data_IF_616128598323
#
_entry.id   IF_616128598323
#
_cell.length_a   1.000
_cell.length_b   1.000
_cell.length_c   1.000
_cell.angle_alpha   90.00
_cell.angle_beta   90.00
_cell.angle_gamma   90.00
#
_symmetry.space_group_name_H-M   'P 1'
#
loop_
_entity.id
_entity.type
_entity.pdbx_description
1 polymer ?
#
# COMPACT_ATOMS: atom_id res chain seq x y z
N UNK A 1 6.01 -15.10 -36.67
CA UNK A 1 5.35 -14.92 -35.79
C UNK A 1 4.12 -14.74 -36.20
N UNK A 2 3.17 -15.30 -34.91
CA UNK A 2 1.96 -15.01 -35.27
C UNK A 2 1.30 -14.19 -34.19
N UNK A 3 0.05 -13.51 -34.63
CA UNK A 3 -0.48 -12.83 -34.01
C UNK A 3 -2.19 -12.65 -34.17
N UNK A 4 -2.72 -12.54 -33.22
CA UNK A 4 -3.75 -12.70 -32.68
C UNK A 4 -4.95 -11.51 -31.81
N UNK A 5 -6.09 -11.51 -32.53
CA UNK A 5 -7.11 -9.98 -32.13
C UNK A 5 -8.13 -10.32 -31.70
N UNK A 6 -8.60 -10.65 -30.49
CA UNK A 6 -9.44 -10.82 -29.93
C UNK A 6 -10.86 -9.83 -29.37
N UNK A 7 -12.11 -9.98 -29.71
CA UNK A 7 -12.97 -8.65 -29.51
C UNK A 7 -13.49 -8.77 -27.99
N UNK A 8 -13.62 -8.42 -27.28
CA UNK A 8 -14.20 -8.20 -25.69
C UNK A 8 -15.35 -7.62 -25.93
N UNK A 9 -16.41 -8.25 -24.62
CA UNK A 9 -17.45 -6.90 -24.40
C UNK A 9 -16.96 -6.08 -23.31
N UNK A 10 -17.45 -4.68 -23.52
CA UNK A 10 -16.37 -4.17 -22.53
C UNK A 10 -17.55 -4.38 -21.40
N UNK A 11 -18.76 -4.26 -21.65
CA UNK A 11 -19.48 -4.96 -20.00
C UNK A 11 -18.73 -5.21 -18.72
N UNK A 12 -18.10 -6.32 -18.79
CA UNK A 12 -17.67 -6.76 -17.63
C UNK A 12 -16.48 -6.16 -16.65
N UNK A 13 -16.05 -4.72 -17.88
CA UNK A 13 -15.26 -4.15 -17.15
C UNK A 13 -15.45 -2.99 -16.40
N UNK A 14 -17.27 -2.63 -16.81
CA UNK A 14 -17.55 -1.12 -16.58
C UNK A 14 -17.46 -0.49 -14.75
N UNK A 15 -18.00 -1.51 -14.08
CA UNK A 15 -17.52 -1.39 -12.65
C UNK A 15 -16.07 -1.17 -11.78
N UNK A 16 -15.62 -1.97 -12.63
CA UNK A 16 -13.51 -1.72 -11.78
C UNK A 16 -13.29 -0.32 -12.99
N UNK A 17 -13.82 -0.12 -13.89
CA UNK A 17 -13.36 1.52 -14.75
C UNK A 17 -13.44 2.63 -13.60
N UNK A 18 -15.01 2.54 -12.88
CA UNK A 18 -14.82 3.57 -11.93
C UNK A 18 -13.97 4.02 -11.21
N UNK A 19 -13.15 2.92 -11.08
CA UNK A 19 -12.02 3.47 -10.09
C UNK A 19 -10.62 3.89 -10.97
N UNK A 20 -10.67 4.12 -12.06
CA UNK A 20 -9.53 4.77 -13.09
C UNK A 20 -9.80 6.17 -12.36
N UNK A 21 -8.69 6.49 -12.34
CA UNK A 21 -7.81 7.65 -11.37
C UNK A 21 -8.63 8.94 -12.43
N UNK A 22 -9.15 10.00 -11.43
CA UNK A 22 -9.61 11.29 -12.53
C UNK A 22 -8.63 11.59 -13.02
N UNK A 23 -9.08 12.13 -14.07
CA UNK A 23 -8.26 12.81 -15.04
C UNK A 23 -7.54 11.44 -16.38
N UNK A 24 -7.42 10.49 -15.88
CA UNK A 24 -7.25 9.59 -16.71
C UNK A 24 -7.95 9.07 -18.03
N UNK A 25 -7.71 8.81 -19.72
CA UNK A 25 -8.32 8.83 -20.34
C UNK A 25 -8.10 6.86 -20.65
N UNK A 26 -9.24 6.39 -20.60
CA UNK A 26 -9.55 4.51 -20.85
C UNK A 26 -8.32 4.53 -22.00
N UNK A 27 -8.69 5.53 -23.57
CA UNK A 27 -8.01 4.99 -25.04
C UNK A 27 -6.77 5.35 -24.49
N UNK A 28 -6.25 5.81 -23.28
CA UNK A 28 -4.92 6.36 -23.69
C UNK A 28 -4.10 5.18 -23.14
N UNK A 29 -4.68 3.72 -22.38
CA UNK A 29 -4.26 3.03 -21.54
C UNK A 29 -3.69 1.91 -22.49
N UNK A 30 -2.77 1.06 -22.05
CA UNK A 30 -2.59 -0.02 -22.47
C UNK A 30 -2.16 -1.03 -21.51
N UNK A 31 -3.16 -2.71 -21.35
CA UNK A 31 -2.69 -2.73 -20.36
C UNK A 31 -1.76 -4.38 -21.44
N UNK A 32 -0.79 -4.54 -20.65
CA UNK A 32 0.27 -5.51 -21.01
C UNK A 32 0.67 -6.43 -20.21
N UNK A 33 1.22 -7.95 -20.28
CA UNK A 33 1.60 -8.96 -19.89
C UNK A 33 2.86 -9.13 -20.93
N UNK A 34 3.61 -10.12 -20.62
CA UNK A 34 4.78 -10.98 -21.18
C UNK A 34 4.83 -12.19 -20.63
N UNK A 35 4.71 -13.05 -21.66
CA UNK A 35 5.46 -14.83 -21.37
C UNK A 35 7.06 -14.79 -22.18
N UNK A 36 7.85 -15.30 -20.75
CA UNK A 36 9.39 -15.41 -21.45
C UNK A 36 9.61 -17.23 -21.32
N UNK A 37 10.77 -17.30 -21.89
CA UNK A 37 11.43 -18.65 -21.39
C UNK A 37 12.43 -19.58 -20.43
N UNK A 38 12.02 -17.99 -19.73
CA UNK A 38 13.25 -18.07 -18.31
C UNK A 38 12.70 -16.49 -17.81
N UNK A 39 13.96 -16.80 -16.30
CA UNK A 39 13.84 -15.02 -15.55
C UNK A 39 14.86 -14.05 -15.72
N UNK A 40 15.51 -14.30 -16.58
CA UNK A 40 16.71 -13.71 -17.10
C UNK A 40 16.41 -13.08 -18.39
N UNK A 41 16.66 -12.02 -18.71
CA UNK A 41 16.53 -11.38 -20.45
C UNK A 41 18.20 -11.80 -20.86
N UNK A 42 19.43 -11.84 -20.17
CA UNK A 42 20.64 -12.54 -20.61
C UNK A 42 20.81 -13.95 -21.16
N UNK A 43 19.56 -14.47 -20.53
CA UNK A 43 19.30 -16.58 -21.23
C UNK A 43 18.40 -16.95 -21.45
N UNK A 44 17.46 -15.67 -21.45
CA UNK A 44 15.98 -16.14 -22.02
C UNK A 44 15.14 -15.19 -22.85
N UNK A 45 14.05 -15.94 -23.63
CA UNK A 45 13.52 -14.88 -24.56
C UNK A 45 12.10 -14.81 -24.11
N UNK A 46 11.44 -13.77 -25.00
CA UNK A 46 10.30 -13.24 -24.96
C UNK A 46 9.28 -14.10 -26.41
N UNK A 47 8.08 -14.88 -25.64
CA UNK A 47 8.21 -16.02 -26.87
C UNK A 47 6.14 -15.39 -26.80
N UNK A 48 5.77 -14.64 -26.01
CA UNK A 48 4.29 -14.32 -26.09
C UNK A 48 4.04 -12.73 -25.03
N UNK A 49 3.30 -12.11 -25.84
CA UNK A 49 3.19 -10.69 -25.28
C UNK A 49 1.95 -10.52 -25.67
N UNK A 50 0.85 -10.14 -24.12
CA UNK A 50 -0.42 -9.90 -24.60
C UNK A 50 -1.10 -8.15 -24.12
N UNK A 51 -1.85 -7.71 -25.53
CA UNK A 51 -1.82 -6.36 -24.79
C UNK A 51 -3.42 -6.02 -24.88
N UNK A 52 -4.34 -5.20 -23.94
CA UNK A 52 -5.43 -4.75 -24.08
C UNK A 52 -5.57 -3.66 -24.41
N UNK A 53 -6.59 -2.83 -25.12
CA UNK A 53 -6.56 -1.77 -25.15
C UNK A 53 -8.29 -1.71 -25.35
N UNK A 54 -8.59 -0.33 -25.07
CA UNK A 54 -10.25 0.36 -25.08
C UNK A 54 -10.16 1.39 -26.00
N UNK A 55 -10.66 1.13 -26.98
CA UNK A 55 -11.01 2.16 -28.12
C UNK A 55 -11.68 3.28 -27.45
N UNK A 56 -11.82 4.58 -27.71
CA UNK A 56 -12.96 5.40 -27.63
C UNK A 56 -13.90 4.88 -27.73
N UNK A 57 -14.91 4.33 -28.90
CA UNK A 57 -16.08 3.75 -28.98
C UNK A 57 -15.74 2.13 -29.42
N UNK A 58 -16.51 1.07 -29.12
CA UNK A 58 -16.43 0.07 -29.08
C UNK A 58 -16.07 -1.12 -28.14
N UNK A 59 -16.30 -2.19 -28.40
CA UNK A 59 -15.31 -3.15 -27.50
C UNK A 59 -13.95 -3.08 -27.62
N UNK A 60 -13.77 -3.97 -26.20
CA UNK A 60 -12.34 -3.85 -26.10
C UNK A 60 -11.72 -4.36 -27.34
N UNK A 61 -9.97 -4.62 -27.15
CA UNK A 61 -9.57 -5.21 -28.07
C UNK A 61 -8.19 -5.99 -27.48
N UNK A 62 -8.43 -7.14 -27.35
CA UNK A 62 -6.71 -7.92 -27.33
C UNK A 62 -6.41 -8.53 -28.39
N UNK A 63 -4.95 -7.87 -28.30
CA UNK A 63 -3.59 -8.54 -28.91
C UNK A 63 -2.81 -9.49 -28.64
N UNK A 64 -2.22 -10.30 -29.17
CA UNK A 64 -1.49 -11.22 -28.98
C UNK A 64 -0.32 -11.66 -30.08
N UNK A 65 1.18 -11.16 -29.61
CA UNK A 65 1.95 -11.55 -30.55
C UNK A 65 2.52 -12.90 -30.15
N UNK A 66 2.77 -13.92 -30.80
CA UNK A 66 3.55 -15.18 -30.48
C UNK A 66 4.23 -15.37 -31.61
N UNK A 67 5.59 -15.85 -30.45
CA UNK A 67 6.88 -16.24 -31.37
C UNK A 67 6.86 -17.83 -31.94
N UNK A 68 6.24 -18.23 -33.09
CA UNK A 68 6.24 -19.75 -33.69
C UNK A 68 7.90 -20.46 -33.63
N UNK A 69 8.95 -19.62 -33.30
CA UNK A 69 10.45 -20.10 -33.25
C UNK A 69 10.81 -18.92 -32.49
N UNK A 70 12.39 -19.56 -31.81
CA UNK A 70 12.71 -18.15 -31.14
C UNK A 70 13.61 -17.35 -31.72
N UNK A 71 13.78 -17.16 -33.06
CA UNK A 71 14.34 -16.58 -33.79
C UNK A 71 13.31 -15.31 -34.53
N UNK A 72 12.27 -15.36 -34.01
CA UNK A 72 11.00 -14.49 -34.07
C UNK A 72 10.96 -13.14 -32.94
N UNK A 73 11.97 -13.64 -32.20
CA UNK A 73 11.80 -12.48 -30.54
C UNK A 73 11.70 -10.92 -31.49
N UNK A 74 12.95 -11.05 -32.27
CA UNK A 74 12.99 -9.29 -32.63
C UNK A 74 11.69 -8.94 -33.79
N UNK A 75 11.11 -9.96 -34.22
CA UNK A 75 9.90 -9.28 -35.05
C UNK A 75 8.74 -9.11 -33.83
N UNK A 76 8.28 -9.95 -33.14
CA UNK A 76 7.32 -9.86 -31.98
C UNK A 76 7.69 -8.17 -31.36
N UNK A 77 8.83 -8.06 -30.87
CA UNK A 77 9.45 -6.82 -30.24
C UNK A 77 8.81 -6.10 -31.05
N UNK A 78 9.43 -5.69 -32.58
CA UNK A 78 9.09 -5.01 -33.53
C UNK A 78 7.16 -4.61 -33.78
N UNK A 79 6.46 -5.31 -33.87
CA UNK A 79 5.22 -5.48 -33.73
C UNK A 79 4.60 -4.56 -33.00
N UNK A 80 5.08 -5.39 -31.52
CA UNK A 80 4.46 -4.93 -30.28
C UNK A 80 5.00 -3.24 -29.98
N UNK A 81 6.44 -3.01 -30.57
CA UNK A 81 6.45 -1.55 -30.29
C UNK A 81 5.87 -0.27 -30.90
N UNK A 82 5.70 -1.03 -32.39
CA UNK A 82 4.78 0.42 -32.98
C UNK A 82 3.46 0.47 -32.68
N UNK A 83 2.90 -0.96 -32.95
CA UNK A 83 1.22 -1.32 -31.66
C UNK A 83 1.46 -0.02 -30.30
N UNK A 84 2.22 -0.46 -29.53
CA UNK A 84 2.36 0.13 -28.14
C UNK A 84 2.86 1.76 -28.30
N UNK A 85 3.63 2.53 -29.27
CA UNK A 85 3.63 3.56 -29.09
C UNK A 85 2.43 4.97 -28.88
N UNK A 86 1.20 4.59 -29.44
CA UNK A 86 0.46 5.71 -29.56
C UNK A 86 -0.12 5.91 -28.07
N UNK A 87 0.00 4.63 -27.11
CA UNK A 87 -0.86 4.74 -25.82
C UNK A 87 0.04 5.64 -24.93
N UNK A 88 -0.56 6.13 -23.72
CA UNK A 88 0.19 6.95 -22.92
C UNK A 88 0.98 6.67 -21.61
N UNK A 89 0.15 5.45 -21.05
CA UNK A 89 -0.15 5.10 -20.30
C UNK A 89 0.12 3.11 -20.03
N UNK A 90 1.49 2.46 -19.93
CA UNK A 90 1.43 1.03 -19.50
C UNK A 90 0.41 0.74 -17.89
N UNK A 91 -0.09 -0.04 -18.29
CA UNK A 91 -0.83 -1.00 -16.96
C UNK A 91 -0.48 -2.58 -17.26
N UNK A 92 -0.15 -2.54 -15.88
CA UNK A 92 0.23 -4.37 -15.51
C UNK A 92 0.41 -4.47 -14.41
N UNK A 93 0.87 -6.00 -13.78
CA UNK A 93 1.37 -6.59 -12.97
C UNK A 93 2.55 -7.18 -12.56
N UNK A 94 3.49 -6.33 -11.32
CA UNK A 94 5.01 -6.33 -11.01
C UNK A 94 5.61 -6.13 -12.27
N UNK A 95 5.22 -5.14 -13.26
CA UNK A 95 5.79 -5.19 -14.49
C UNK A 95 7.27 -4.17 -14.35
N UNK A 96 6.77 -3.24 -13.55
CA UNK A 96 8.04 -2.60 -13.40
C UNK A 96 9.50 -3.11 -12.94
N UNK A 97 9.25 -3.94 -12.42
CA UNK A 97 10.31 -5.10 -11.99
C UNK A 97 10.53 -6.25 -13.00
N UNK A 98 9.42 -6.82 -13.91
CA UNK A 98 9.97 -7.87 -14.87
C UNK A 98 9.83 -7.51 -16.49
N UNK A 99 8.26 -7.19 -16.33
CA UNK A 99 7.93 -6.68 -18.05
C UNK A 99 9.02 -6.01 -19.02
N UNK A 100 8.87 -4.58 -18.07
CA UNK A 100 9.67 -3.92 -18.79
C UNK A 100 10.77 -3.93 -18.58
N UNK A 101 11.56 -4.12 -17.74
CA UNK A 101 13.37 -4.15 -17.45
C UNK A 101 13.54 -5.27 -18.87
N UNK A 102 12.77 -6.52 -18.87
CA UNK A 102 13.00 -7.69 -19.52
C UNK A 102 12.99 -6.69 -21.30
N UNK A 103 11.68 -6.26 -21.56
CA UNK A 103 11.36 -5.49 -23.16
C UNK A 103 12.51 -4.81 -23.07
N UNK A 104 12.87 -3.79 -22.35
CA UNK A 104 14.40 -2.38 -22.38
C UNK A 104 15.36 -3.86 -22.67
N UNK A 105 15.81 -4.67 -21.95
CA UNK A 105 16.95 -5.36 -22.16
C UNK A 105 16.75 -6.16 -23.67
N UNK A 106 16.00 -6.60 -24.14
CA UNK A 106 15.37 -7.39 -25.55
C UNK A 106 15.63 -6.43 -26.50
N UNK A 107 14.68 -4.90 -26.18
CA UNK A 107 15.11 -4.10 -27.38
C UNK A 107 16.77 -3.27 -27.67
N UNK A 108 17.36 -3.09 -25.86
CA UNK A 108 18.90 -3.17 -26.53
C UNK A 108 19.82 -3.93 -27.49
N UNK A 109 19.57 -5.31 -26.70
CA UNK A 109 19.76 -6.46 -27.48
C UNK A 109 19.89 -6.58 -28.92
N UNK A 110 18.64 -6.40 -29.72
CA UNK A 110 18.37 -6.42 -31.09
C UNK A 110 18.59 -4.77 -31.39
N UNK A 111 19.02 -4.20 -31.11
CA UNK A 111 19.18 -2.54 -31.71
C UNK A 111 17.73 -1.83 -32.06
N UNK A 112 16.89 -2.43 -30.87
CA UNK A 112 15.35 -2.05 -31.39
C UNK A 112 14.92 -0.27 -30.63
N UNK A 113 14.56 0.73 -31.15
CA UNK A 113 13.83 1.58 -31.15
C UNK A 113 12.97 1.29 -29.74
N UNK A 114 13.32 1.79 -28.36
CA UNK A 114 12.24 1.50 -26.93
C UNK A 114 11.35 2.98 -26.86
N UNK A 115 10.05 2.52 -27.60
CA UNK A 115 9.16 3.59 -27.50
C UNK A 115 8.47 3.75 -25.72
N UNK A 116 8.89 2.73 -24.80
CA UNK A 116 7.86 2.55 -23.55
C UNK A 116 8.46 3.59 -22.53
N UNK A 117 10.12 3.95 -22.75
CA UNK A 117 11.10 4.47 -21.50
C UNK A 117 10.08 5.97 -21.17
N UNK A 118 9.09 6.68 -21.85
CA UNK A 118 8.52 7.86 -21.84
C UNK A 118 7.04 7.46 -21.44
N UNK A 119 5.97 6.42 -21.19
CA UNK A 119 5.30 6.34 -21.02
C UNK A 119 4.80 6.13 -19.43
N UNK A 120 4.03 6.63 -18.85
CA UNK A 120 3.39 6.56 -17.27
C UNK A 120 3.49 4.83 -17.40
N UNK A 121 3.91 4.61 -16.00
CA UNK A 121 3.74 3.22 -15.81
C UNK A 121 2.26 3.32 -14.40
N UNK A 122 1.82 2.18 -14.55
CA UNK A 122 0.63 1.95 -13.21
C UNK A 122 0.77 0.59 -13.13
N UNK A 123 1.08 -0.07 -11.52
CA UNK A 123 1.92 -1.10 -11.82
C UNK A 123 0.68 -1.43 -10.57
N UNK A 124 -0.18 -2.43 -10.31
CA UNK A 124 -1.13 -2.39 -9.73
C UNK A 124 -0.55 -3.30 -8.74
N UNK A 125 0.94 -4.14 -8.34
CA UNK A 125 1.64 -4.68 -7.35
C UNK A 125 2.20 -3.56 -6.29
N UNK A 126 3.04 -3.16 -7.41
CA UNK A 126 3.77 -1.73 -6.96
C UNK A 126 2.78 -0.74 -5.78
N UNK A 127 1.76 -0.68 -6.35
CA UNK A 127 0.09 0.07 -5.24
C UNK A 127 -0.04 -0.50 -4.03
N UNK A 128 -0.25 -2.25 -4.28
CA UNK A 128 -0.98 -2.47 -2.93
C UNK A 128 0.59 -3.17 -1.76
N UNK A 129 1.45 -3.59 -2.61
CA UNK A 129 3.10 -3.95 -1.87
C UNK A 129 3.08 -3.28 -0.52
N UNK A 130 3.14 -1.79 -0.20
CA UNK A 130 3.01 -1.54 0.80
C UNK A 130 2.43 -1.84 2.16
N UNK A 131 1.19 -2.38 1.24
CA UNK A 131 0.23 -2.62 2.39
C UNK A 131 0.02 -4.24 2.54
N UNK A 132 1.37 -5.17 2.33
CA UNK A 132 1.19 -6.13 2.66
C UNK A 132 0.81 -7.19 3.80
N UNK A 133 0.91 -6.49 4.60
CA UNK A 133 1.44 -6.79 6.19
C UNK A 133 -0.31 -6.91 6.36
N UNK A 134 -1.44 -6.24 5.87
CA UNK A 134 -2.47 -6.46 5.71
C UNK A 134 -3.55 -7.76 5.08
N UNK A 135 -2.77 -8.07 4.24
CA UNK A 135 -3.13 -9.47 3.46
C UNK A 135 -3.38 -10.70 4.22
N UNK A 136 -3.34 -10.80 5.31
CA UNK A 136 -3.14 -12.13 6.62
C UNK A 136 -2.10 -13.27 5.46
N UNK A 137 -0.71 -13.08 5.78
CA UNK A 137 0.13 -13.69 5.23
C UNK A 137 0.10 -14.49 3.71
N UNK A 138 -1.08 -13.55 3.19
CA UNK A 138 -1.57 -14.20 1.53
C UNK A 138 -0.35 -13.57 0.45
N UNK A 139 0.22 -14.55 -0.42
CA UNK A 139 0.86 -14.02 -1.44
C UNK A 139 0.36 -13.18 -2.00
N UNK A 140 1.09 -11.57 -2.61
CA UNK A 140 0.22 -10.65 -3.43
C UNK A 140 0.26 -11.21 -4.70
N UNK A 141 0.13 -12.50 -5.28
CA UNK A 141 -0.03 -12.38 -6.67
C UNK A 141 -0.99 -11.82 -7.51
N UNK A 142 -1.05 -11.44 -8.85
CA UNK A 142 -2.43 -11.28 -9.28
C UNK A 142 -3.65 -12.08 -8.86
N UNK A 143 -3.40 -13.29 -9.32
CA UNK A 143 -4.07 -14.71 -9.17
C UNK A 143 -4.80 -14.15 -7.89
N UNK A 144 -4.08 -14.34 -6.42
CA UNK A 144 -4.27 -13.87 -5.18
C UNK A 144 -5.15 -12.61 -4.92
N UNK A 145 -4.91 -11.75 -5.79
CA UNK A 145 -5.80 -10.39 -5.71
C UNK A 145 -6.97 -10.15 -6.73
N UNK A 146 -7.24 -11.12 -7.75
CA UNK A 146 -8.38 -11.30 -8.38
C UNK A 146 -9.31 -12.20 -7.79
N UNK A 147 -9.05 -13.33 -6.61
CA UNK A 147 -9.65 -14.42 -5.95
C UNK A 147 -10.10 -13.02 -4.83
N UNK A 148 -9.75 -12.31 -4.48
CA UNK A 148 -10.69 -11.37 -3.33
C UNK A 148 -11.29 -10.31 -3.97
N UNK A 149 -11.02 -10.05 -5.11
CA UNK A 149 -12.22 -9.36 -5.80
C UNK A 149 -13.32 -10.35 -6.65
N UNK A 150 -13.03 -11.47 -6.44
CA UNK A 150 -14.03 -12.37 -6.70
C UNK A 150 -14.19 -12.55 -8.46
N UNK A 151 -13.02 -12.28 -9.01
CA UNK A 151 -13.20 -12.49 -10.42
C UNK A 151 -12.69 -13.96 -10.50
N UNK A 152 -13.74 -14.36 -11.37
CA UNK A 152 -13.66 -15.89 -12.20
C UNK A 152 -12.16 -15.99 -13.39
N UNK A 153 -11.51 -16.35 -12.76
CA UNK A 153 -10.43 -17.04 -14.00
C UNK A 153 -10.71 -18.49 -14.56
N UNK A 154 -10.56 -18.74 -15.32
CA UNK A 154 -10.81 -19.93 -16.03
C UNK A 154 -9.50 -20.49 -16.38
N UNK A 155 -8.51 -20.02 -16.64
CA UNK A 155 -6.95 -21.12 -16.76
C UNK A 155 -6.30 -20.96 -15.40
N UNK A 156 -6.03 -22.70 -15.67
CA UNK A 156 -5.39 -23.48 -14.25
C UNK A 156 -4.36 -23.48 -14.12
N UNK A 157 -3.12 -23.01 -15.12
CA UNK A 157 -1.93 -23.28 -15.34
C UNK A 157 -1.18 -22.24 -14.36
N UNK A 158 0.25 -22.39 -14.05
CA UNK A 158 1.05 -21.62 -13.46
C UNK A 158 2.33 -21.06 -14.93
N UNK A 159 2.66 -20.10 -14.74
CA UNK A 159 4.19 -19.23 -15.34
C UNK A 159 5.17 -20.29 -15.90
N UNK A 160 5.55 -20.93 -14.60
CA UNK A 160 6.26 -21.94 -14.80
C UNK A 160 5.81 -23.77 -15.52
N UNK A 161 4.60 -23.63 -15.52
CA UNK A 161 4.11 -24.92 -16.58
C UNK A 161 4.30 -24.09 -17.83
N UNK A 162 3.71 -23.10 -18.21
CA UNK A 162 3.75 -22.78 -19.88
C UNK A 162 5.22 -22.81 -20.36
N UNK A 163 6.47 -22.96 -19.56
CA UNK A 163 7.71 -22.87 -20.54
C UNK A 163 7.95 -23.80 -20.59
N UNK A 164 7.64 -24.98 -20.02
CA UNK A 164 7.55 -26.36 -20.40
C UNK A 164 6.29 -26.51 -21.65
N UNK A 165 5.02 -26.33 -21.81
CA UNK A 165 4.36 -25.72 -22.63
C UNK A 165 4.59 -25.41 -24.33
N UNK A 166 5.02 -24.24 -24.03
CA UNK A 166 5.76 -23.61 -25.05
C UNK A 166 6.90 -24.57 -25.82
N UNK A 167 8.29 -25.31 -24.93
CA UNK A 167 9.20 -25.94 -25.57
C UNK A 167 8.85 -27.13 -25.95
N UNK A 168 7.86 -27.63 -25.89
CA UNK A 168 7.18 -29.20 -26.47
C UNK A 168 6.37 -28.74 -27.42
N UNK A 169 5.37 -27.35 -27.48
CA UNK A 169 4.78 -26.45 -28.45
C UNK A 169 5.86 -27.01 -29.74
N UNK A 170 7.07 -25.95 -29.44
CA UNK A 170 7.99 -25.78 -30.28
C UNK A 170 8.41 -26.55 -31.23
N UNK A 171 8.35 -28.07 -30.62
CA UNK A 171 8.91 -29.33 -31.02
C UNK A 171 7.04 -29.79 -31.41
N UNK A 172 6.39 -30.58 -31.15
CA UNK A 172 4.92 -30.27 -31.61
C UNK A 172 3.74 -29.69 -32.59
N UNK A 173 4.30 -28.49 -32.20
CA UNK A 173 3.03 -27.54 -33.08
C UNK A 173 1.56 -27.93 -32.64
N UNK A 174 1.55 -28.54 -31.08
CA UNK A 174 -0.06 -29.18 -30.85
C UNK A 174 -0.98 -27.56 -30.87
N UNK A 175 -2.03 -28.01 -31.11
CA UNK A 175 -2.95 -26.74 -30.93
C UNK A 175 -3.68 -26.41 -29.39
N UNK A 176 -3.39 -27.54 -28.87
CA UNK A 176 -3.99 -27.36 -27.40
C UNK A 176 -3.06 -26.67 -27.02
N UNK A 177 -2.12 -27.22 -27.10
CA UNK A 177 -0.71 -26.61 -26.38
C UNK A 177 -0.58 -24.92 -26.51
N UNK A 178 -1.11 -24.35 -27.69
CA UNK A 178 -0.84 -23.05 -28.11
C UNK A 178 -2.08 -22.75 -27.78
N UNK A 179 -3.44 -22.67 -27.49
CA UNK A 179 -4.61 -22.69 -27.02
C UNK A 179 -4.32 -22.25 -25.19
N UNK A 180 -3.76 -23.18 -24.81
CA UNK A 180 -3.11 -22.79 -23.18
C UNK A 180 -2.16 -21.73 -22.63
N UNK A 181 -1.27 -21.56 -23.99
CA UNK A 181 -0.41 -20.54 -24.20
C UNK A 181 -1.10 -19.23 -24.22
N UNK A 182 -1.51 -19.10 -24.75
CA UNK A 182 -2.58 -18.03 -25.39
C UNK A 182 -3.89 -17.54 -24.28
N UNK A 183 -4.42 -18.32 -24.14
CA UNK A 183 -5.67 -18.52 -23.33
C UNK A 183 -5.42 -18.18 -21.51
N UNK A 184 -3.85 -18.71 -21.58
CA UNK A 184 -3.09 -18.06 -19.70
C UNK A 184 -2.51 -16.53 -19.98
N UNK A 185 -2.34 -15.71 -21.03
CA UNK A 185 -1.62 -15.17 -20.93
C UNK A 185 -2.93 -13.59 -21.31
N UNK A 186 -3.91 -14.36 -22.14
CA UNK A 186 -4.83 -13.60 -22.34
C UNK A 186 -5.84 -13.61 -21.22
N UNK A 187 -6.03 -14.42 -20.21
CA UNK A 187 -6.54 -14.42 -18.75
C UNK A 187 -5.82 -13.56 -18.08
N UNK A 188 -4.23 -13.26 -17.87
CA UNK A 188 -3.60 -12.09 -17.41
C UNK A 188 -3.72 -11.03 -17.79
N UNK A 189 -3.76 -10.72 -18.94
CA UNK A 189 -4.42 -8.82 -19.13
C UNK A 189 -5.76 -8.71 -19.31
N UNK A 190 -6.71 -9.39 -19.93
CA UNK A 190 -7.54 -9.28 -20.10
C UNK A 190 -8.17 -9.03 -18.06
N UNK A 191 -7.60 -9.30 -17.22
CA UNK A 191 -8.15 -8.93 -15.97
C UNK A 191 -7.54 -8.41 -15.29
N UNK A 192 -6.54 -7.73 -15.83
CA UNK A 192 -5.70 -6.37 -15.25
C UNK A 192 -7.10 -4.98 -15.29
N UNK A 193 -7.56 -4.56 -16.45
CA UNK A 193 -8.67 -3.29 -16.06
C UNK A 193 -9.53 -3.68 -14.86
N UNK A 194 -9.85 -4.91 -14.01
CA UNK A 194 -10.72 -5.48 -13.56
C UNK A 194 -9.73 -5.11 -11.81
N UNK A 195 -8.74 -5.02 -11.67
CA UNK A 195 -7.94 -4.85 -10.45
C UNK A 195 -7.99 -3.46 -10.32
N UNK A 196 -8.50 -2.18 -11.02
CA UNK A 196 -8.13 -1.00 -10.72
C UNK A 196 -8.86 -0.72 -9.14
N UNK A 197 -10.19 -1.47 -8.84
CA UNK A 197 -10.44 -1.15 -7.26
C UNK A 197 -9.17 -1.23 -6.34
N UNK A 198 -8.09 -2.31 -6.22
CA UNK A 198 -7.03 -2.24 -5.99
C UNK A 198 -6.34 -1.05 -5.03
N UNK A 199 -6.50 -0.41 -6.62
CA UNK A 199 -6.02 1.53 -6.07
C UNK A 199 -6.77 2.05 -5.30
N UNK A 200 -7.98 2.21 -4.58
CA UNK A 200 -8.86 2.66 -3.32
C UNK A 200 -8.26 2.29 -1.73
N UNK A 201 -7.30 1.33 -2.44
CA UNK A 201 -6.59 0.67 -0.89
C UNK A 201 -5.25 1.83 -0.40
N UNK A 202 -4.74 2.19 -1.33
CA UNK A 202 -3.63 3.37 -1.55
C UNK A 202 -4.52 4.77 -0.69
N UNK A 203 -5.47 4.77 -1.75
CA UNK A 203 -6.61 5.93 -1.16
C UNK A 203 -7.14 6.29 0.08
N UNK A 204 -7.92 4.70 0.33
CA UNK A 204 -7.99 5.14 1.72
C UNK A 204 -6.91 5.20 3.23
N UNK A 205 -6.05 4.54 2.71
CA UNK A 205 -5.18 4.31 3.78
C UNK A 205 -4.02 5.95 4.21
N UNK A 206 -4.31 6.70 2.52
CA UNK A 206 -3.40 8.12 2.34
C UNK A 206 -4.61 8.57 2.55
N UNK A 207 -5.83 8.86 2.40
CA UNK A 207 -6.87 10.04 2.37
C UNK A 207 -7.13 10.47 3.71
N UNK A 208 -8.04 11.57 4.07
CA UNK A 208 -8.05 11.86 5.18
C UNK A 208 -9.12 11.56 6.00
N UNK A 209 -9.19 10.83 6.92
CA UNK A 209 -10.10 10.31 8.08
C UNK A 209 -11.08 11.58 8.81
N UNK A 210 -12.69 10.92 9.03
CA UNK A 210 -13.36 11.86 9.78
C UNK A 210 -14.07 11.11 10.77
N UNK A 211 -14.55 12.24 11.82
CA UNK A 211 -15.37 11.35 12.91
C UNK A 211 -14.82 10.15 13.56
N UNK A 212 -13.33 10.42 13.51
CA UNK A 212 -12.42 10.31 14.52
C UNK A 212 -12.83 9.82 16.04
N UNK A 213 -12.93 8.46 16.72
CA UNK A 213 -13.27 8.73 18.18
C UNK A 213 -12.36 7.88 18.51
N UNK A 214 -12.53 8.16 19.92
CA UNK A 214 -11.48 7.11 20.73
C UNK A 214 -12.20 6.72 21.84
N UNK A 215 -12.60 5.31 22.50
CA UNK A 215 -13.48 4.84 23.34
C UNK A 215 -12.10 3.66 23.83
N UNK A 216 -12.85 3.29 25.03
CA UNK A 216 -12.36 2.22 25.97
C UNK A 216 -12.89 0.94 25.80
N UNK A 217 -12.08 -0.32 25.59
CA UNK A 217 -12.89 -1.61 25.85
C UNK A 217 -11.71 -2.56 26.32
N UNK A 218 -12.14 -2.73 27.60
CA UNK A 218 -11.03 -3.72 28.59
C UNK A 218 -10.12 -2.65 28.86
N UNK A 219 -8.45 -3.33 28.70
CA UNK A 219 -7.29 -2.42 28.67
C UNK A 219 -6.61 -1.95 27.38
N UNK A 220 -8.05 -2.31 26.34
CA UNK A 220 -7.43 -1.45 25.36
C UNK A 220 -8.29 -0.07 24.99
N UNK A 221 -7.34 0.73 24.11
CA UNK A 221 -7.56 1.82 23.27
C UNK A 221 -8.28 1.54 22.13
N UNK A 222 -9.58 1.81 21.72
CA UNK A 222 -10.23 1.79 20.50
C UNK A 222 -10.13 3.06 19.87
N UNK A 223 -9.62 3.21 18.90
CA UNK A 223 -9.73 4.43 17.65
C UNK A 223 -10.66 3.60 16.54
N UNK A 224 -11.62 4.51 15.86
CA UNK A 224 -12.38 4.28 15.13
C UNK A 224 -12.48 5.61 14.44
N UNK A 225 -12.31 5.66 12.54
CA UNK A 225 -12.66 6.72 12.33
C UNK A 225 -13.21 5.64 10.63
N UNK A 226 -13.80 7.17 9.55
CA UNK A 226 -14.11 6.78 8.35
C UNK A 226 -13.48 7.50 7.41
N UNK A 227 -13.05 6.82 6.27
CA UNK A 227 -12.26 7.75 4.78
C UNK A 227 -13.96 7.48 4.25
N UNK A 228 -13.48 8.59 3.14
CA UNK A 228 -14.44 9.05 1.61
C UNK A 228 -14.21 7.91 0.83
N UNK A 229 -13.23 7.50 0.71
CA UNK A 229 -12.96 6.03 -0.13
C UNK A 229 -13.38 4.60 0.52
N UNK A 230 -14.23 4.28 -0.18
CA UNK A 230 -14.21 2.71 0.37
C UNK A 230 -13.73 1.16 -0.16
N UNK A 231 -13.00 0.68 0.72
CA UNK A 231 -12.35 -0.57 0.18
C UNK A 231 -12.88 -1.70 -0.18
N UNK A 232 -12.33 -2.14 -1.51
CA UNK A 232 -12.58 -3.17 -2.27
C UNK A 232 -13.39 -4.69 -1.24
N UNK A 233 -12.73 -5.09 -0.20
CA UNK A 233 -12.64 -5.91 0.88
C UNK A 233 -12.06 -5.80 1.68
N UNK A 234 -12.54 -6.36 3.28
CA UNK A 234 -11.80 -6.12 4.66
C UNK A 234 -10.61 -6.12 4.37
N UNK A 235 -9.63 -5.65 5.36
CA UNK A 235 -7.95 -5.78 5.11
C UNK A 235 -8.21 -5.99 6.79
N UNK A 236 -7.31 -6.58 7.59
CA UNK A 236 -6.94 -6.94 8.75
C UNK A 236 -5.37 -7.32 9.09
N UNK A 237 -5.45 -6.52 10.32
CA UNK A 237 -3.56 -6.81 10.62
C UNK A 237 -3.45 -7.10 12.09
N UNK A 238 -3.24 -7.93 12.91
CA UNK A 238 -3.40 -8.53 14.19
C UNK A 238 -1.53 -8.79 14.72
N UNK A 239 -1.27 -8.02 15.84
CA UNK A 239 -0.11 -8.46 16.58
C UNK A 239 0.15 -8.42 17.85
N UNK A 240 0.52 -8.77 18.36
CA UNK A 240 0.80 -8.77 20.26
C UNK A 240 0.33 -7.29 20.66
N UNK A 241 0.74 -6.48 20.10
CA UNK A 241 0.26 -5.10 20.92
C UNK A 241 -0.45 -4.29 19.71
N UNK A 242 -1.47 -4.72 18.78
CA UNK A 242 -2.60 -3.78 18.03
C UNK A 242 -2.93 -5.15 17.14
N UNK A 243 -4.47 -4.31 16.96
CA UNK A 243 -5.22 -4.93 15.75
C UNK A 243 -5.71 -3.69 15.36
N UNK A 244 -6.34 -4.21 13.72
CA UNK A 244 -6.57 -3.04 12.94
C UNK A 244 -7.14 -3.94 11.96
N UNK A 245 -8.55 -3.56 11.58
CA UNK A 245 -9.55 -3.31 11.29
C UNK A 245 -9.89 -2.57 9.98
N UNK A 246 -9.86 -2.67 8.90
CA UNK A 246 -10.64 -2.13 7.58
C UNK A 246 -11.32 -2.33 6.53
N UNK A 247 -12.84 -2.37 6.69
CA UNK A 247 -14.02 -2.77 5.47
C UNK A 247 -14.79 -1.39 5.48
N UNK A 248 -14.84 -1.34 4.18
CA UNK A 248 -15.62 -0.29 3.22
C UNK A 248 -15.60 1.19 3.67
N UNK A 249 -15.65 2.12 4.59
CA UNK A 249 -15.53 3.26 4.48
C UNK A 249 -14.49 3.15 5.98
N UNK A 250 -14.44 2.14 6.86
CA UNK A 250 -14.84 2.49 8.44
C UNK A 250 -13.10 1.20 8.64
N UNK A 251 -12.63 2.37 9.68
CA UNK A 251 -10.88 1.74 10.36
C UNK A 251 -11.38 1.58 11.39
N UNK A 252 -10.90 0.62 12.36
CA UNK A 252 -10.59 0.25 13.86
C UNK A 252 -9.55 -0.60 14.01
N UNK A 253 -9.04 0.36 15.15
CA UNK A 253 -7.49 0.34 15.32
C UNK A 253 -7.40 -0.03 17.31
N UNK A 254 -7.32 -1.38 17.58
CA UNK A 254 -6.75 -1.36 18.91
C UNK A 254 -5.75 -1.73 19.24
N UNK A 255 -5.54 -0.91 20.60
CA UNK A 255 -3.91 -0.44 20.97
C UNK A 255 -3.93 -0.43 22.56
N UNK A 256 -2.97 -1.13 23.05
CA UNK A 256 -2.61 -0.85 24.62
C UNK A 256 -3.10 0.15 25.24
N UNK A 257 -3.66 0.00 26.43
CA UNK A 257 -4.07 1.52 27.11
C UNK A 257 -3.16 1.15 28.43
N UNK A 258 -2.60 2.39 29.33
CA UNK A 258 -1.91 2.27 30.00
C UNK A 258 -2.94 3.19 30.90
N UNK A 259 -2.95 2.60 32.12
CA UNK A 259 -3.96 3.37 33.41
C UNK A 259 -2.55 3.30 34.63
N UNK A 260 -2.62 4.38 35.23
CA UNK A 260 -1.80 4.45 36.56
C UNK A 260 -1.62 6.16 36.76
N UNK A 261 -0.24 6.32 37.23
CA UNK A 261 0.41 7.97 37.73
C UNK A 261 1.31 7.63 36.55
N UNK A 262 1.45 9.07 35.31
CA UNK A 262 2.61 9.22 35.02
C UNK A 262 2.75 10.88 35.36
N UNK A 263 3.97 10.96 34.70
CA UNK A 263 4.85 12.44 34.89
C UNK A 263 4.70 13.51 33.60
N UNK A 264 4.81 14.36 33.70
CA UNK A 264 4.98 15.50 33.22
C UNK A 264 6.27 16.43 33.60
N UNK A 265 7.37 16.27 32.41
CA UNK A 265 8.74 16.75 33.73
C UNK A 265 8.67 18.32 32.84
N UNK A 266 8.65 19.07 33.80
CA UNK A 266 9.21 20.25 33.15
C UNK A 266 10.51 21.13 33.00
N UNK A 267 10.86 21.11 31.61
CA UNK A 267 12.06 21.53 30.94
C UNK A 267 12.99 22.81 31.34
N UNK A 268 11.60 24.11 31.98
CA UNK A 268 12.24 25.20 32.54
C UNK A 268 12.46 24.78 34.08
N UNK A 269 12.99 23.73 34.80
CA UNK A 269 12.83 22.80 36.07
C UNK A 269 13.85 24.11 37.14
N UNK A 270 14.75 24.98 36.23
CA UNK A 270 15.65 25.65 37.43
C UNK A 270 14.82 27.10 37.73
N UNK A 271 13.39 26.97 37.52
CA UNK A 271 12.72 28.27 37.70
C UNK A 271 12.09 27.72 38.67
N UNK A 272 11.80 26.58 39.40
CA UNK A 272 11.13 25.86 40.43
C UNK A 272 12.21 25.43 42.03
N UNK A 273 11.62 25.31 43.15
CA UNK A 273 12.03 24.73 44.27
C UNK A 273 10.53 23.69 44.67
N UNK A 274 11.46 22.80 45.57
CA UNK A 274 10.89 21.75 45.52
C UNK A 274 10.26 22.02 47.35
N UNK A 275 9.08 22.05 47.54
CA UNK A 275 8.88 21.95 49.32
C UNK A 275 8.97 20.72 49.69
N UNK A 276 9.71 20.57 50.85
CA UNK A 276 10.49 19.06 51.30
C UNK A 276 9.37 18.86 52.29
N UNK A 277 8.21 19.76 52.55
CA UNK A 277 6.69 18.63 52.97
C UNK A 277 6.50 17.67 52.66
N UNK A 278 5.83 18.43 50.91
CA UNK A 278 4.67 17.28 50.50
C UNK A 278 5.24 17.33 49.09
N UNK A 279 6.48 17.46 49.01
CA UNK A 279 6.95 17.32 47.19
C UNK A 279 6.84 18.06 46.79
N UNK A 280 5.70 19.31 46.78
CA UNK A 280 4.64 20.17 45.49
C UNK A 280 5.94 21.35 44.86
N UNK A 281 5.55 21.74 43.73
CA UNK A 281 6.55 22.50 43.14
C UNK A 281 6.39 23.91 43.14
N UNK A 282 7.23 24.74 43.97
CA UNK A 282 7.06 25.94 44.19
C UNK A 282 7.79 26.53 42.88
N UNK A 283 6.96 27.63 42.34
CA UNK A 283 8.35 29.04 40.98
C UNK A 283 8.72 30.25 42.02
N UNK A 284 9.94 30.23 41.55
CA UNK A 284 10.98 30.97 41.88
C UNK A 284 10.42 32.26 41.98
N UNK A 285 9.43 33.10 41.99
CA UNK A 285 8.36 34.05 42.35
C UNK A 285 7.90 33.96 43.52
N UNK A 286 7.33 32.89 44.07
CA UNK A 286 7.13 32.72 45.07
C UNK A 286 7.99 32.35 46.44
N UNK A 287 9.46 31.89 45.90
CA UNK A 287 10.25 31.05 47.30
C UNK A 287 10.41 32.08 47.92
N UNK A 288 9.81 33.50 47.67
CA UNK A 288 10.35 34.50 48.87
C UNK A 288 9.80 34.55 50.08
N UNK A 289 8.24 34.05 49.76
CA UNK A 289 7.49 33.71 51.15
C UNK A 289 7.48 32.61 51.55
N UNK A 290 8.90 31.55 51.66
CA UNK A 290 9.09 30.08 52.30
C UNK A 290 10.64 30.12 52.49
N UNK A 291 10.28 29.44 53.94
CA UNK A 291 11.30 29.64 54.48
C UNK A 291 12.61 28.92 53.80
N UNK A 292 13.68 29.08 53.78
CA UNK A 292 15.05 28.79 53.12
C UNK A 292 15.42 27.16 53.51
N UNK A 293 15.08 26.89 54.50
CA UNK A 293 15.10 25.37 55.02
C UNK A 293 13.89 24.52 54.70
N UNK A 294 12.55 25.32 54.45
CA UNK A 294 11.65 24.33 54.03
C UNK A 294 11.71 24.22 52.47
N UNK A 295 12.49 24.56 51.44
CA UNK A 295 12.35 24.27 50.04
C UNK A 295 14.07 23.53 49.82
N UNK A 296 14.42 23.51 48.99
CA UNK A 296 15.19 22.88 47.74
C UNK A 296 15.38 22.91 46.82
N UNK A 297 16.29 23.12 45.46
CA UNK A 297 16.29 23.69 44.17
C UNK A 297 15.61 22.47 43.24
N UNK A 298 15.11 22.64 42.68
CA UNK A 298 14.23 21.73 41.90
C UNK A 298 15.30 21.23 41.12
N UNK A 299 15.17 19.73 40.83
CA UNK A 299 16.43 19.26 39.47
C UNK A 299 15.40 18.53 38.27
N UNK A 300 15.89 18.51 37.39
CA UNK A 300 15.29 17.61 36.13
C UNK A 300 14.60 16.47 36.85
N UNK A 301 14.51 15.56 37.75
CA UNK A 301 13.96 14.56 37.88
C UNK A 301 12.48 14.79 39.20
N UNK A 302 13.10 16.33 40.20
CA UNK A 302 11.66 16.31 40.98
C UNK A 302 11.37 17.49 40.45
N UNK A 303 11.35 18.04 39.39
CA UNK A 303 10.16 19.33 38.74
C UNK A 303 9.49 18.65 37.84
N UNK A 304 8.43 18.21 38.34
CA UNK A 304 7.41 17.50 37.84
C UNK A 304 5.86 17.10 38.13
N UNK A 305 5.18 17.10 37.28
CA UNK A 305 3.66 17.22 37.90
C UNK A 305 3.18 16.05 37.41
N UNK A 306 2.49 15.38 38.53
CA UNK A 306 1.75 13.89 38.51
C UNK A 306 0.32 14.21 37.98
N UNK A 307 0.07 12.97 37.12
CA UNK A 307 -1.31 13.26 36.45
C UNK A 307 -1.95 11.46 36.60
N UNK A 308 -2.73 11.08 36.76
CA UNK A 308 -3.48 9.99 37.25
C UNK A 308 -4.58 9.57 36.25
N UNK A 309 -4.66 8.93 35.71
CA UNK A 309 -5.41 8.43 34.35
C UNK A 309 -5.11 7.32 33.22
N UNK A 310 -5.95 7.49 32.22
CA UNK A 310 -5.68 6.83 31.35
C UNK A 310 -4.84 7.37 29.95
N UNK A 311 -3.82 6.50 29.76
CA UNK A 311 -3.26 7.20 28.30
C UNK A 311 -2.85 6.51 27.85
N UNK A 312 -2.90 6.85 26.13
CA UNK A 312 -1.98 6.35 25.10
C UNK A 312 -0.72 6.54 24.63
N UNK A 313 -0.22 5.56 23.99
CA UNK A 313 1.54 5.76 24.16
C UNK A 313 1.42 6.39 22.88
N UNK A 314 2.39 7.10 22.90
CA UNK A 314 2.63 8.60 21.86
C UNK A 314 3.17 7.53 20.61
N UNK A 315 2.50 7.41 19.34
CA UNK A 315 3.41 6.85 18.12
C UNK A 315 4.71 7.82 17.54
N UNK A 316 6.01 7.10 17.28
CA UNK A 316 6.85 7.16 17.19
C UNK A 316 7.10 8.39 16.19
N UNK A 317 7.76 9.35 16.27
CA UNK A 317 8.11 10.55 14.96
C UNK A 317 6.74 11.06 15.70
N UNK A 318 6.00 11.01 16.23
CA UNK A 318 4.39 12.37 16.44
C UNK A 318 5.25 13.65 16.83
N UNK A 319 4.52 14.72 16.61
CA UNK A 319 5.06 15.87 16.91
C UNK A 319 4.08 16.45 17.47
N UNK A 320 3.76 16.84 18.44
CA UNK A 320 2.59 17.66 18.99
C UNK A 320 3.22 18.76 20.24
N UNK A 321 2.64 19.70 20.46
CA UNK A 321 2.68 20.43 21.59
C UNK A 321 1.74 20.04 22.95
N UNK A 322 0.74 19.04 22.51
CA UNK A 322 0.07 18.36 23.17
C UNK A 322 0.94 18.45 24.80
N UNK A 323 0.40 18.33 26.01
CA UNK A 323 1.09 17.83 27.27
C UNK A 323 1.22 16.39 27.27
N UNK A 324 2.44 15.65 27.00
CA UNK A 324 2.82 14.36 27.30
C UNK A 324 3.73 13.91 28.54
N UNK A 325 3.21 12.66 29.27
CA UNK A 325 3.75 12.30 30.50
C UNK A 325 4.25 11.09 29.94
N UNK A 326 5.27 10.48 31.09
CA UNK A 326 6.38 9.17 30.85
C UNK A 326 6.40 8.87 32.37
N UNK A 327 6.39 7.11 32.76
CA UNK A 327 6.66 6.68 33.60
C UNK A 327 8.45 7.28 34.55
N UNK A 328 9.13 7.34 33.72
CA UNK A 328 10.04 8.20 34.09
C UNK A 328 10.97 9.53 33.83
N UNK A 329 11.92 10.03 34.37
CA UNK A 329 13.03 10.95 33.43
C UNK A 329 13.48 10.02 32.15
N UNK A 330 13.42 10.52 30.96
CA UNK A 330 13.90 10.04 29.72
C UNK A 330 13.37 8.84 29.42
N UNK A 331 12.56 8.12 29.53
CA UNK A 331 11.65 6.96 29.54
C UNK A 331 10.85 7.19 28.18
N UNK A 332 10.72 5.97 27.61
CA UNK A 332 10.13 5.88 26.17
C UNK A 332 9.00 4.72 26.60
N UNK A 333 8.20 4.74 25.57
CA UNK A 333 7.23 5.78 25.06
C UNK A 333 7.29 6.89 25.97
N UNK A 334 6.34 8.02 25.21
CA UNK A 334 5.91 9.09 25.76
C UNK A 334 4.22 9.00 25.79
N UNK A 335 3.41 9.24 26.30
CA UNK A 335 2.16 9.02 26.48
C UNK A 335 1.01 10.60 26.39
N UNK A 336 -0.16 10.24 25.98
CA UNK A 336 -0.67 11.50 26.08
C UNK A 336 -2.15 10.61 26.92
N UNK A 337 -2.30 11.37 27.54
CA UNK A 337 -3.96 11.50 28.62
C UNK A 337 -5.06 11.02 27.51
N UNK A 338 -5.76 9.99 27.24
CA UNK A 338 -6.89 9.68 26.67
C UNK A 338 -7.81 11.10 26.73
N UNK A 339 -8.48 12.08 27.60
CA UNK A 339 -8.99 13.06 27.81
C UNK A 339 -8.80 13.90 26.92
N UNK A 340 -7.42 14.27 26.28
CA UNK A 340 -6.62 15.39 25.68
C UNK A 340 -7.38 14.66 24.22
N UNK A 341 -6.79 13.22 23.95
CA UNK A 341 -7.06 13.29 22.89
C UNK A 341 -8.74 12.93 22.61
N UNK A 342 -9.74 13.11 23.16
CA UNK A 342 -11.04 13.17 23.26
C UNK A 342 -11.45 14.53 22.98
N UNK A 343 -11.32 15.22 23.96
CA UNK A 343 -11.65 17.11 23.78
C UNK A 343 -11.11 17.66 22.51
N UNK A 344 -9.84 17.19 21.97
CA UNK A 344 -9.09 17.48 20.75
C UNK A 344 -9.45 16.82 19.38
N UNK A 345 -10.50 17.07 18.98
CA UNK A 345 -10.33 16.58 17.10
C UNK A 345 -9.07 16.64 16.52
N UNK A 346 -8.26 17.20 16.46
CA UNK A 346 -7.38 17.64 15.44
C UNK A 346 -6.12 16.77 16.41
N UNK A 347 -5.78 16.70 17.04
CA UNK A 347 -4.87 15.97 17.99
C UNK A 347 -5.33 14.28 17.93
N UNK A 348 -6.37 14.22 18.15
CA UNK A 348 -7.13 12.52 17.67
C UNK A 348 -6.81 12.06 16.55
N UNK A 349 -7.13 13.32 15.10
CA UNK A 349 -7.00 12.82 13.92
C UNK A 349 -5.31 12.72 13.68
N UNK A 350 -4.55 13.80 13.67
CA UNK A 350 -3.09 13.76 14.20
C UNK A 350 -2.62 12.54 15.05
N UNK A 351 -2.92 11.67 15.74
CA UNK A 351 -2.60 10.40 16.35
C UNK A 351 -3.22 9.51 15.30
N UNK A 352 -4.19 9.30 15.33
CA UNK A 352 -4.50 8.34 14.13
C UNK A 352 -3.54 8.07 12.57
N UNK A 353 -3.07 9.38 12.01
CA UNK A 353 -2.42 9.59 11.17
C UNK A 353 -0.65 8.97 11.60
N UNK A 354 -0.67 9.13 12.35
CA UNK A 354 1.16 9.14 12.94
C UNK A 354 0.56 7.45 13.43
N UNK A 355 -0.02 7.00 14.19
CA UNK A 355 -0.40 5.21 14.09
C UNK A 355 -0.04 4.59 12.57
N UNK A 356 -0.89 4.89 11.61
CA UNK A 356 -0.98 4.49 10.61
C UNK A 356 0.40 4.98 10.33
N UNK A 357 1.09 5.44 10.26
CA UNK A 357 2.69 5.82 9.59
C UNK A 357 3.30 4.93 10.32
N UNK A 358 2.98 4.93 11.73
CA UNK A 358 4.28 3.93 12.79
C UNK A 358 4.21 2.15 12.42
N UNK A 359 2.81 2.10 11.57
CA UNK A 359 2.87 0.59 11.19
C UNK A 359 2.92 0.59 9.23
N UNK A 360 3.54 2.06 8.88
CA UNK A 360 3.59 1.57 7.69
C UNK A 360 2.97 1.73 6.53
N UNK A 361 1.69 2.03 6.87
CA UNK A 361 0.16 2.09 6.36
C UNK A 361 0.15 3.18 5.13
N UNK A 362 1.13 4.33 6.31
CA UNK A 362 0.81 5.56 5.92
C UNK A 362 2.53 6.51 5.50
N UNK A 363 2.80 6.99 4.51
CA UNK A 363 3.88 7.59 4.14
C UNK A 363 3.76 9.07 4.81
#
# INVERSE_FOLDING_TARGET
MLCFETILPREPYLCALEAIPDGTELSSLLFIDIETTGLSPSSAQIYLIGALCFPEAGPAVLRQWFAASLSEEQELLRSFFDFAAPFRTLVHFNGDRFDLPFLSACSKQYHLPYPLDRKDSLDFYASVAPFRSLFASQKLTQRALEQRLQLTRKDPYSGAELIDRYRSWLTTKDEDLLQNLLGHNAADVSLLPQLFPLLRIPAFFRGLFVNTRISERNEDLCITAESAVSLPFSLSRETETMALNAAETHISIRLPRFSGTLYHYLKDYRNYYILKEDGSLLPKSLAAFVDADAREKATRESARLPFTGDFAALPKRMKTEARCFQRGINTTPLYLPLSALREDSALCETYLSATLTAFKLRN
#
